data_IF_560249852408
#
_entry.id   IF_560249852408
#
_cell.length_a   1.000
_cell.length_b   1.000
_cell.length_c   1.000
_cell.angle_alpha   90.00
_cell.angle_beta   90.00
_cell.angle_gamma   90.00
#
_symmetry.space_group_name_H-M   'P 1'
#
loop_
_entity.id
_entity.type
_entity.pdbx_description
1 polymer ?
#
# COMPACT_ATOMS: atom_id res chain seq x y z
N UNK A 1 -9.90 -21.73 -4.79
CA UNK A 1 -9.19 -21.03 -4.75
C UNK A 1 -9.04 -20.63 -5.67
N UNK A 2 -9.29 -18.98 -6.29
CA UNK A 2 -8.77 -18.62 -7.30
C UNK A 2 -7.45 -18.38 -7.40
N UNK A 3 -6.55 -18.93 -8.44
CA UNK A 3 -5.27 -18.88 -9.06
C UNK A 3 -4.89 -17.50 -8.78
N UNK A 4 -4.13 -16.65 -8.62
CA UNK A 4 -3.78 -15.03 -8.82
C UNK A 4 -2.59 -14.86 -9.55
N UNK A 5 -2.70 -14.24 -11.17
CA UNK A 5 -1.69 -13.88 -11.81
C UNK A 5 -1.01 -12.77 -11.65
N UNK A 6 0.05 -13.50 -10.22
CA UNK A 6 0.72 -12.02 -10.44
C UNK A 6 1.06 -11.23 -10.79
N UNK A 7 1.96 -11.89 -12.29
CA UNK A 7 2.79 -11.11 -13.04
C UNK A 7 1.93 -9.73 -13.54
N UNK A 8 0.36 -10.65 -13.96
CA UNK A 8 -0.20 -9.92 -14.93
C UNK A 8 -0.84 -8.28 -13.52
N UNK A 9 -1.03 -8.69 -12.72
CA UNK A 9 -1.17 -8.33 -11.47
C UNK A 9 -0.44 -6.40 -11.62
N UNK A 10 0.61 -7.18 -11.00
CA UNK A 10 1.86 -6.52 -11.39
C UNK A 10 2.02 -5.87 -12.42
N UNK A 11 1.60 -6.15 -13.69
CA UNK A 11 1.88 -5.30 -15.21
C UNK A 11 0.49 -4.26 -15.16
N UNK A 12 -0.69 -4.58 -14.96
CA UNK A 12 -2.21 -3.41 -14.40
C UNK A 12 -1.63 -2.29 -13.53
N UNK A 13 -0.79 -2.94 -12.38
CA UNK A 13 -0.91 -1.81 -11.34
C UNK A 13 0.60 -1.13 -12.04
N UNK A 14 1.68 -1.65 -12.50
CA UNK A 14 2.54 -0.71 -12.73
C UNK A 14 2.00 0.15 -14.04
N UNK A 15 0.75 -0.25 -15.28
CA UNK A 15 -0.02 0.27 -15.99
C UNK A 15 0.01 1.79 -15.48
N UNK A 16 -1.12 1.69 -14.69
CA UNK A 16 -1.71 2.53 -13.77
C UNK A 16 -0.93 3.60 -13.06
N UNK A 17 -0.27 3.04 -12.55
CA UNK A 17 1.33 4.04 -11.91
C UNK A 17 2.03 5.15 -13.18
N UNK A 18 2.31 4.45 -14.39
CA UNK A 18 2.72 4.62 -15.59
C UNK A 18 1.45 6.26 -15.98
N UNK A 19 0.12 5.44 -15.96
CA UNK A 19 -0.60 6.55 -16.47
C UNK A 19 -1.42 7.40 -15.61
N UNK A 20 -0.61 7.90 -14.47
CA UNK A 20 -1.00 8.81 -12.85
C UNK A 20 0.09 9.99 -13.59
N UNK A 21 -0.97 11.22 -14.34
CA UNK A 21 -0.11 12.38 -14.05
C UNK A 21 -0.23 13.11 -13.34
N UNK A 22 1.06 13.72 -12.63
CA UNK A 22 1.12 14.39 -11.55
C UNK A 22 1.23 15.95 -11.68
N UNK A 23 1.07 16.06 -12.33
CA UNK A 23 0.26 17.44 -12.86
C UNK A 23 -1.17 17.51 -12.65
N UNK A 24 -2.12 16.57 -12.95
CA UNK A 24 -3.76 16.30 -12.68
C UNK A 24 -3.51 16.12 -11.17
N UNK A 25 -2.92 14.83 -10.93
CA UNK A 25 -3.08 14.29 -10.16
C UNK A 25 -2.06 14.72 -9.05
N UNK A 26 -2.46 15.97 -8.34
CA UNK A 26 -0.71 16.71 -7.45
C UNK A 26 -0.74 15.96 -6.14
N UNK A 27 -1.47 15.30 -5.60
CA UNK A 27 -1.30 14.59 -4.78
C UNK A 27 -1.64 13.29 -4.16
N UNK A 28 -0.72 12.49 -3.47
CA UNK A 28 -0.48 11.09 -3.05
C UNK A 28 -1.86 10.33 -2.80
N UNK A 29 -2.74 11.24 -2.62
CA UNK A 29 -4.57 10.91 -1.82
C UNK A 29 -5.28 10.50 -3.89
N UNK A 30 -4.89 11.88 -4.27
CA UNK A 30 -5.93 11.68 -6.02
C UNK A 30 -4.82 10.82 -7.05
N UNK A 31 -3.61 10.39 -6.66
CA UNK A 31 -2.83 9.22 -7.20
C UNK A 31 -3.52 8.27 -6.82
N UNK A 32 -4.10 7.86 -5.62
CA UNK A 32 -4.18 6.32 -4.92
C UNK A 32 -5.45 6.24 -5.75
N UNK A 33 -6.65 6.84 -5.51
CA UNK A 33 -7.61 7.25 -6.27
C UNK A 33 -7.89 7.11 -7.73
N UNK A 34 -6.86 7.95 -8.45
CA UNK A 34 -7.03 7.67 -9.98
C UNK A 34 -6.29 5.73 -10.08
N UNK A 35 -5.15 5.47 -9.77
CA UNK A 35 -5.01 4.18 -9.99
C UNK A 35 -5.91 2.98 -9.64
N UNK A 36 -6.74 3.09 -8.44
CA UNK A 36 -7.79 2.13 -8.20
C UNK A 36 -8.84 2.43 -8.99
N UNK A 37 -9.30 3.48 -9.73
CA UNK A 37 -10.02 3.37 -10.66
C UNK A 37 -9.48 2.93 -11.98
N UNK A 38 -8.54 3.01 -12.23
CA UNK A 38 -7.59 2.41 -13.38
C UNK A 38 -7.61 0.65 -13.46
N UNK A 39 -7.40 0.35 -12.12
CA UNK A 39 -7.31 -1.00 -11.74
C UNK A 39 -8.52 -1.74 -12.01
N UNK A 40 -9.78 -1.21 -11.24
CA UNK A 40 -11.46 -1.47 -11.50
C UNK A 40 -11.89 -1.12 -12.46
N UNK A 41 -11.91 -0.47 -13.84
CA UNK A 41 -11.65 -0.29 -15.30
C UNK A 41 -11.01 -1.03 -15.79
N UNK A 42 -9.81 -2.31 -15.48
CA UNK A 42 -9.59 -3.17 -16.46
C UNK A 42 -10.40 -3.93 -16.34
N UNK A 43 -10.80 -4.72 -17.71
CA UNK A 43 -11.64 -5.70 -17.79
C UNK A 43 -10.70 -7.10 -18.15
N UNK A 44 -9.29 -7.50 -18.30
CA UNK A 44 -8.38 -8.42 -17.83
C UNK A 44 -8.71 -9.37 -16.98
N UNK A 45 -8.27 -8.82 -15.86
CA UNK A 45 -8.48 -8.93 -14.11
C UNK A 45 -9.75 -9.16 -14.02
N UNK A 46 -9.73 -10.37 -12.90
CA UNK A 46 -10.72 -10.92 -12.15
C UNK A 46 -10.80 -10.24 -11.07
N UNK A 47 -12.16 -10.07 -10.30
CA UNK A 47 -12.67 -9.53 -9.28
C UNK A 47 -11.69 -10.02 -7.88
N UNK A 48 -11.37 -10.88 -7.51
CA UNK A 48 -10.27 -11.11 -6.83
C UNK A 48 -8.51 -10.72 -6.93
N UNK A 49 -8.17 -10.88 -8.14
CA UNK A 49 -6.99 -9.61 -9.19
C UNK A 49 -7.06 -8.58 -8.60
N UNK A 50 -8.36 -7.70 -8.78
CA UNK A 50 -8.61 -6.45 -8.77
C UNK A 50 -8.98 -6.00 -7.03
N UNK A 51 -9.45 -6.74 -6.51
CA UNK A 51 -9.01 -6.38 -5.41
C UNK A 51 -7.73 -7.12 -4.36
N UNK A 52 -6.87 -8.10 -5.31
CA UNK A 52 -5.07 -8.27 -4.72
C UNK A 52 -4.78 -6.72 -4.92
N UNK A 53 -4.71 -6.30 -6.68
CA UNK A 53 -4.13 -5.18 -6.85
C UNK A 53 -4.32 -3.46 -6.24
N UNK A 54 -5.42 -3.52 -5.10
CA UNK A 54 -5.88 -2.57 -4.86
C UNK A 54 -5.39 -2.49 -2.97
N UNK A 55 -5.19 -3.63 -3.04
CA UNK A 55 -4.68 -4.06 -1.56
C UNK A 55 -2.50 -3.66 -1.77
N UNK A 56 -2.48 -3.94 -2.56
CA UNK A 56 -1.35 -3.54 -3.24
C UNK A 56 -1.04 -2.13 -3.45
N UNK A 57 -2.00 -1.58 -4.03
CA UNK A 57 -1.82 0.09 -4.26
C UNK A 57 -2.13 0.53 -3.10
N UNK A 58 -2.63 0.12 -2.12
CA UNK A 58 -3.21 0.71 -1.07
C UNK A 58 -1.82 0.59 0.51
N UNK A 59 -1.00 -0.32 0.06
CA UNK A 59 0.27 -0.71 0.95
C UNK A 59 1.56 0.35 0.22
N UNK A 60 1.30 0.65 -1.05
CA UNK A 60 2.54 1.47 -1.63
C UNK A 60 1.41 2.94 -0.70
N UNK A 61 0.96 3.46 -0.38
CA UNK A 61 0.18 4.33 -0.34
C UNK A 61 0.69 4.56 0.95
N UNK A 62 0.03 3.45 1.95
CA UNK A 62 0.49 3.37 3.22
C UNK A 62 1.96 3.79 3.60
N UNK A 63 2.64 3.24 3.04
CA UNK A 63 4.27 3.80 2.92
C UNK A 63 4.28 5.26 2.66
N UNK A 64 3.68 5.64 1.18
CA UNK A 64 3.96 6.92 1.33
C UNK A 64 3.49 7.86 2.39
N UNK A 65 2.09 8.00 2.91
CA UNK A 65 1.34 8.69 4.50
C UNK A 65 2.33 8.88 4.98
N UNK A 66 3.14 7.57 5.47
CA UNK A 66 4.30 7.36 6.96
C UNK A 66 4.94 8.17 6.22
N UNK A 67 6.05 8.25 5.05
CA UNK A 67 7.41 9.20 4.53
C UNK A 67 6.65 10.43 4.88
N UNK A 68 5.29 11.11 4.50
CA UNK A 68 5.09 12.16 3.97
C UNK A 68 4.84 12.80 5.42
N UNK A 69 4.09 12.02 6.43
CA UNK A 69 3.21 12.57 7.21
C UNK A 69 2.14 13.29 7.20
N UNK A 70 1.37 12.36 6.19
CA UNK A 70 -0.07 12.81 5.25
C UNK A 70 -0.64 12.19 5.42
N UNK A 71 -2.10 12.64 5.63
CA UNK A 71 -3.49 11.58 5.38
C UNK A 71 -4.11 11.57 7.07
N UNK A 72 -5.26 10.81 6.92
CA UNK A 72 -6.57 10.67 8.08
C UNK A 72 -5.68 9.70 9.28
N UNK A 73 -5.17 10.12 9.86
CA UNK A 73 -5.01 9.09 11.16
C UNK A 73 -5.70 8.06 11.87
N UNK A 74 -5.59 7.01 12.48
CA UNK A 74 -6.35 5.83 13.16
C UNK A 74 -5.70 5.56 14.02
N UNK A 75 -6.59 5.37 15.11
CA UNK A 75 -6.27 4.63 16.24
C UNK A 75 -5.71 3.39 16.12
N UNK A 76 -4.37 2.78 16.39
CA UNK A 76 -3.67 1.25 16.67
C UNK A 76 -4.57 0.72 18.00
N UNK A 77 -5.11 -0.55 17.47
CA UNK A 77 -5.66 -1.54 18.42
C UNK A 77 -4.83 -2.04 19.19
N UNK A 78 -3.73 -2.16 18.93
CA UNK A 78 -2.83 -3.08 19.44
C UNK A 78 -1.81 -1.76 20.28
N UNK A 79 -1.44 -1.24 20.31
CA UNK A 79 -0.64 0.11 20.63
C UNK A 79 -1.50 1.02 20.92
N UNK A 80 -2.32 1.37 20.96
CA UNK A 80 -3.01 2.76 21.24
C UNK A 80 -2.82 4.17 20.22
N UNK A 81 -1.27 4.36 19.85
CA UNK A 81 -1.15 5.74 19.31
C UNK A 81 -1.86 5.57 17.63
N UNK A 82 -1.79 6.58 17.85
CA UNK A 82 -2.67 7.42 16.43
C UNK A 82 -1.59 7.03 14.94
N UNK A 83 -1.94 6.32 13.87
CA UNK A 83 -0.85 5.81 13.56
C UNK A 83 -1.33 6.35 11.87
N UNK A 84 -0.60 6.61 10.67
CA UNK A 84 -1.24 6.91 9.69
C UNK A 84 -1.72 5.80 8.30
N UNK A 85 -0.46 4.62 8.82
CA UNK A 85 -1.24 3.29 7.78
C UNK A 85 -2.34 2.79 8.01
N UNK A 86 -3.29 2.44 6.93
CA UNK A 86 -4.47 1.53 7.44
C UNK A 86 -4.14 -0.27 7.43
N UNK A 87 -3.20 -0.69 6.43
CA UNK A 87 -2.72 -2.10 6.63
C UNK A 87 -1.96 -3.21 7.93
N UNK A 88 -1.22 -1.43 8.15
CA UNK A 88 -0.54 -2.08 9.35
C UNK A 88 0.04 -0.51 10.24
N UNK A 89 0.20 -1.02 11.71
CA UNK A 89 0.85 0.20 12.15
C UNK A 89 2.74 0.94 12.40
N UNK A 90 2.64 1.18 12.11
CA UNK A 90 3.94 2.07 11.74
C UNK A 90 4.61 1.93 13.13
N UNK A 91 4.77 2.44 14.08
CA UNK A 91 4.41 2.03 14.93
C UNK A 91 5.36 0.73 15.70
N UNK A 92 3.99 -0.05 15.75
CA UNK A 92 4.31 -1.43 16.36
C UNK A 92 5.77 -2.48 15.30
N UNK A 93 5.45 -1.55 14.10
CA UNK A 93 6.25 -2.34 13.60
C UNK A 93 7.55 -1.65 13.94
N UNK A 94 8.20 -0.05 14.25
CA UNK A 94 9.25 0.17 14.76
C UNK A 94 9.43 -0.29 15.95
N UNK A 95 8.43 -0.88 16.86
CA UNK A 95 8.67 -1.19 18.18
C UNK A 95 9.20 -2.91 18.51
N UNK A 96 8.67 -3.23 17.49
CA UNK A 96 9.45 -4.91 17.30
C UNK A 96 10.25 -4.87 16.49
N UNK A 97 10.87 -3.74 15.67
CA UNK A 97 11.89 -3.96 14.97
C UNK A 97 13.15 -3.19 15.94
N UNK A 98 12.74 -2.55 16.96
CA UNK A 98 13.67 -2.10 18.09
C UNK A 98 14.20 -3.07 19.25
N UNK A 99 13.15 -4.03 19.60
CA UNK A 99 13.53 -5.06 20.60
C UNK A 99 13.49 -5.64 20.42
N UNK A 100 13.73 -6.38 18.82
CA UNK A 100 14.43 -7.05 18.01
C UNK A 100 16.13 -7.29 17.33
N UNK A 101 15.80 -5.57 17.93
CA UNK A 101 17.33 -5.35 16.95
C UNK A 101 18.64 -6.32 17.53
N UNK A 102 19.09 -6.49 19.03
CA UNK A 102 19.83 -7.45 19.90
C UNK A 102 19.90 -8.64 19.59
N UNK A 103 18.67 -9.02 18.97
CA UNK A 103 18.01 -10.71 18.34
C UNK A 103 18.90 -10.63 17.16
N UNK A 104 19.26 -10.00 16.24
CA UNK A 104 19.22 -10.02 14.54
C UNK A 104 20.99 -10.67 14.46
N UNK A 105 21.06 -11.79 14.31
CA UNK A 105 22.25 -12.23 13.46
C UNK A 105 22.26 -11.88 12.09
N UNK A 106 23.43 -11.35 11.42
CA UNK A 106 23.45 -11.05 10.10
C UNK A 106 23.49 -12.55 9.36
N UNK A 107 23.24 -13.60 9.61
CA UNK A 107 23.85 -14.77 8.92
C UNK A 107 24.43 -15.04 8.01
N UNK A 108 25.43 -14.28 7.97
CA UNK A 108 26.52 -13.74 7.67
C UNK A 108 27.75 -14.88 8.17
#
# INVERSE_FOLDING_TARGET
MSTLRYELIGATTNRANTLTDTNIYNDIHKQLEFQKQTVLADKILTNDEKTYAIRWLTKNYDRNKVILNDGIKRICENCNQECLATFYCEYCVRNYLKENFLNWTSGN
#
